data_IF_352540112138
#
_entry.id   IF_352540112138
#
_cell.length_a   1.000
_cell.length_b   1.000
_cell.length_c   1.000
_cell.angle_alpha   90.00
_cell.angle_beta   90.00
_cell.angle_gamma   90.00
#
_symmetry.space_group_name_H-M   'P 1'
#
loop_
_entity.id
_entity.type
_entity.pdbx_description
1 polymer ?
#
# COMPACT_ATOMS: atom_id res chain seq x y z
N UNK A 1 -9.73 -8.00 12.93
CA UNK A 1 -8.72 -8.34 11.29
C UNK A 1 -7.30 -8.29 11.90
N UNK A 2 -6.53 -7.15 12.46
CA UNK A 2 -5.33 -7.03 13.34
C UNK A 2 -4.76 -8.48 13.70
N UNK A 3 -5.18 -8.61 15.10
CA UNK A 3 -5.24 -10.11 15.57
C UNK A 3 -5.53 -11.59 15.24
N UNK A 4 -6.66 -11.48 14.57
CA UNK A 4 -7.42 -12.59 13.77
C UNK A 4 -6.51 -13.37 12.63
N UNK A 5 -6.04 -12.05 11.57
CA UNK A 5 -5.67 -12.22 10.60
C UNK A 5 -4.26 -11.72 10.24
N UNK A 6 -3.73 -10.90 10.38
CA UNK A 6 -2.21 -10.47 10.63
C UNK A 6 -1.33 -11.10 11.09
N UNK A 7 -1.41 -11.30 12.75
CA UNK A 7 -0.54 -12.37 13.71
C UNK A 7 -0.07 -13.60 13.17
N UNK A 8 -1.38 -14.58 13.26
CA UNK A 8 -1.42 -15.80 12.10
C UNK A 8 -0.22 -15.71 10.85
N UNK A 9 -0.85 -14.90 10.11
CA UNK A 9 -0.01 -14.76 8.79
C UNK A 9 1.30 -14.33 9.19
N UNK A 10 1.77 -13.45 9.50
CA UNK A 10 2.90 -13.21 9.78
C UNK A 10 3.92 -14.02 10.70
N UNK A 11 3.65 -14.64 11.48
CA UNK A 11 3.64 -15.68 12.38
C UNK A 11 4.66 -17.25 11.55
N UNK A 12 2.85 -17.23 10.30
CA UNK A 12 3.47 -18.32 9.25
C UNK A 12 4.74 -18.11 8.31
N UNK A 13 4.62 -17.14 8.08
CA UNK A 13 5.74 -16.29 6.97
C UNK A 13 6.92 -16.34 7.60
N UNK A 14 6.71 -16.09 8.93
CA UNK A 14 8.03 -16.09 9.49
C UNK A 14 8.68 -17.33 9.95
N UNK A 15 8.17 -18.58 9.91
CA UNK A 15 8.64 -19.82 10.33
C UNK A 15 8.79 -20.38 9.04
N UNK A 16 8.01 -20.35 7.69
CA UNK A 16 8.78 -20.59 6.70
C UNK A 16 9.98 -19.52 6.46
N UNK A 17 10.07 -18.46 6.49
CA UNK A 17 11.25 -17.64 6.01
C UNK A 17 12.24 -18.27 6.95
N UNK A 18 12.02 -18.54 7.64
CA UNK A 18 13.15 -18.96 8.97
C UNK A 18 13.80 -20.45 8.59
N UNK A 19 12.81 -21.73 7.71
CA UNK A 19 12.91 -23.11 7.54
C UNK A 19 13.98 -22.92 6.53
N UNK A 20 13.51 -22.28 5.35
CA UNK A 20 13.97 -21.70 3.80
C UNK A 20 14.79 -20.66 3.99
N UNK A 21 15.92 -20.38 4.75
CA UNK A 21 16.75 -19.42 4.82
C UNK A 21 17.58 -19.48 3.55
N UNK A 22 17.91 -20.73 2.63
CA UNK A 22 18.50 -20.73 1.34
C UNK A 22 17.66 -20.78 0.31
N UNK A 23 16.80 -20.88 0.17
CA UNK A 23 15.78 -21.17 -1.01
C UNK A 23 15.41 -19.41 -1.62
N UNK A 24 16.17 -18.75 -2.52
CA UNK A 24 16.27 -18.05 -2.97
C UNK A 24 14.20 -17.38 -3.94
N UNK A 25 13.97 -18.51 -4.15
CA UNK A 25 12.52 -18.39 -4.83
C UNK A 25 11.34 -18.01 -3.68
N UNK A 26 11.66 -17.28 -2.27
CA UNK A 26 10.48 -17.02 -1.35
C UNK A 26 9.48 -18.11 -1.59
N UNK A 27 8.21 -17.56 -1.66
CA UNK A 27 6.61 -17.95 -1.41
C UNK A 27 6.40 -19.15 -2.44
N UNK A 28 7.22 -18.88 -3.44
CA UNK A 28 6.99 -20.47 -4.24
C UNK A 28 8.06 -21.62 -3.88
N UNK A 29 8.87 -21.37 -3.22
CA UNK A 29 9.98 -22.50 -2.99
C UNK A 29 9.25 -23.25 -1.53
N UNK A 30 8.45 -21.87 -0.87
CA UNK A 30 8.06 -22.68 -0.08
C UNK A 30 6.61 -23.86 -0.12
N UNK A 31 5.93 -23.37 -0.74
CA UNK A 31 5.03 -23.75 -1.33
C UNK A 31 5.14 -25.11 -2.29
N UNK A 32 6.53 -25.08 -3.13
CA UNK A 32 6.72 -26.37 -3.37
C UNK A 32 7.08 -27.62 -2.69
N UNK A 33 7.50 -27.16 -1.54
CA UNK A 33 8.51 -28.13 -0.40
C UNK A 33 7.31 -28.29 0.73
N UNK A 34 6.05 -27.96 0.54
CA UNK A 34 4.71 -28.25 1.40
C UNK A 34 3.48 -28.59 0.98
N UNK A 35 3.64 -28.11 -0.71
CA UNK A 35 2.50 -28.83 -1.44
C UNK A 35 2.37 -29.06 -2.34
N UNK A 36 3.96 -28.99 -3.22
CA UNK A 36 4.34 -29.48 -4.39
C UNK A 36 4.31 -28.37 -5.46
N UNK A 37 4.21 -28.98 -6.70
CA UNK A 37 5.13 -28.00 -8.01
C UNK A 37 3.68 -27.26 -8.71
N UNK A 38 2.86 -28.05 -8.27
CA UNK A 38 1.68 -27.68 -9.58
C UNK A 38 1.05 -26.31 -8.80
N UNK A 39 1.05 -26.19 -6.84
CA UNK A 39 0.60 -25.63 -6.28
C UNK A 39 1.72 -24.37 -6.35
N UNK A 40 3.01 -24.85 -6.39
CA UNK A 40 3.78 -23.85 -6.25
C UNK A 40 3.95 -22.48 -7.67
N UNK A 41 3.93 -23.62 -8.35
CA UNK A 41 3.56 -22.32 -10.12
C UNK A 41 2.52 -21.65 -9.59
N UNK A 42 0.93 -21.90 -9.54
CA UNK A 42 0.13 -21.27 -9.79
C UNK A 42 -0.29 -20.20 -8.13
N UNK A 43 1.28 -20.19 -7.37
CA UNK A 43 1.44 -19.10 -5.90
C UNK A 43 2.38 -18.51 -6.64
N UNK A 44 3.21 -18.94 -7.96
CA UNK A 44 4.41 -17.96 -7.80
C UNK A 44 4.04 -16.91 -9.09
N UNK A 45 2.51 -17.52 -10.24
CA UNK A 45 2.28 -17.06 -11.03
C UNK A 45 1.32 -15.62 -10.81
N UNK A 46 -0.15 -16.34 -9.37
CA UNK A 46 -0.57 -15.08 -8.90
C UNK A 46 0.11 -13.90 -8.29
N UNK A 47 1.17 -14.27 -7.63
CA UNK A 47 2.63 -13.20 -6.94
C UNK A 47 3.20 -12.44 -7.83
N UNK A 48 3.03 -13.14 -9.35
CA UNK A 48 3.73 -12.15 -10.31
C UNK A 48 2.65 -11.24 -11.13
N UNK A 49 1.24 -11.65 -11.16
CA UNK A 49 -0.10 -11.22 -11.69
C UNK A 49 -0.02 -10.05 -10.55
N UNK A 50 -0.07 -10.05 -9.75
CA UNK A 50 -0.95 -8.82 -8.45
C UNK A 50 0.86 -8.46 -8.45
N UNK A 51 1.63 -8.28 -8.50
CA UNK A 51 3.02 -7.04 -8.31
C UNK A 51 2.84 -6.66 -9.90
N UNK A 52 2.58 -7.16 -10.97
CA UNK A 52 2.45 -6.29 -12.29
C UNK A 52 1.74 -5.42 -12.15
N UNK A 53 -0.13 -5.43 -11.68
CA UNK A 53 -0.46 -4.87 -11.90
C UNK A 53 -0.51 -3.29 -10.65
N UNK A 54 0.33 -3.94 -9.53
CA UNK A 54 0.48 -3.33 -8.04
C UNK A 54 2.00 -1.98 -8.52
N UNK A 55 2.35 -2.55 -9.70
CA UNK A 55 4.32 -2.02 -9.76
C UNK A 55 3.48 -0.44 -11.24
N UNK A 56 2.42 -0.98 -11.92
CA UNK A 56 1.93 -0.15 -12.50
C UNK A 56 1.12 1.12 -12.24
N UNK A 57 0.74 0.76 -11.41
CA UNK A 57 -0.45 1.18 -10.65
C UNK A 57 0.34 2.50 -9.77
N UNK A 58 1.81 2.12 -9.05
CA UNK A 58 2.54 2.92 -8.40
C UNK A 58 3.10 3.95 -9.16
N UNK A 59 3.40 4.26 -9.93
CA UNK A 59 4.17 5.00 -10.98
C UNK A 59 3.29 6.71 -11.08
N UNK A 60 2.44 6.32 -11.43
CA UNK A 60 1.54 7.58 -11.62
C UNK A 60 0.86 8.37 -10.08
N UNK A 61 0.59 7.69 -9.19
CA UNK A 61 0.67 7.91 -7.62
C UNK A 61 1.60 8.55 -7.24
N UNK A 62 3.06 7.92 -7.39
CA UNK A 62 4.29 8.83 -7.05
C UNK A 62 4.25 10.17 -8.09
N UNK A 63 4.14 10.12 -9.02
CA UNK A 63 4.08 11.54 -9.77
C UNK A 63 3.11 12.44 -9.64
N UNK A 64 1.69 12.16 -8.75
CA UNK A 64 0.99 12.49 -8.21
C UNK A 64 1.73 13.56 -7.10
N UNK A 65 2.26 12.09 -6.26
CA UNK A 65 2.75 12.96 -5.00
C UNK A 65 3.97 14.06 -4.98
N UNK A 66 5.05 14.11 -5.90
CA UNK A 66 5.86 14.38 -6.76
C UNK A 66 5.57 15.88 -7.02
N UNK A 67 4.12 16.46 -7.62
CA UNK A 67 3.75 16.88 -8.19
C UNK A 67 2.94 17.94 -6.83
N UNK A 68 2.54 17.43 -6.27
CA UNK A 68 1.74 18.30 -4.76
C UNK A 68 3.23 18.34 -4.19
N UNK A 69 3.96 17.73 -4.06
CA UNK A 69 5.59 18.52 -3.24
C UNK A 69 5.63 20.05 -3.98
N UNK A 70 6.15 19.66 -5.35
CA UNK A 70 6.57 20.96 -6.14
C UNK A 70 5.07 21.97 -5.70
N UNK A 71 4.20 21.96 -6.90
CA UNK A 71 3.22 22.92 -6.78
C UNK A 71 2.44 23.15 -5.83
N UNK A 72 2.47 22.50 -4.51
CA UNK A 72 1.33 22.89 -3.38
C UNK A 72 -0.27 22.50 -3.79
N UNK A 73 -0.74 22.03 -5.17
CA UNK A 73 -1.82 22.62 -5.37
C UNK A 73 -2.34 20.79 -6.40
N UNK A 74 -3.18 20.59 -6.02
CA UNK A 74 -3.76 19.39 -6.57
C UNK A 74 -4.30 19.45 -8.04
N UNK A 75 -5.13 21.02 -7.99
CA UNK A 75 -6.08 20.95 -9.64
C UNK A 75 -4.82 21.21 -10.71
N UNK A 76 -3.70 21.44 -10.32
CA UNK A 76 -3.10 21.90 -11.87
C UNK A 76 -2.52 20.73 -12.17
N UNK A 77 -2.41 19.59 -11.40
CA UNK A 77 -2.03 18.22 -11.85
C UNK A 77 -3.06 17.66 -12.32
N UNK A 78 -4.44 17.66 -11.64
CA UNK A 78 -5.41 17.16 -12.31
C UNK A 78 -6.17 17.81 -13.56
N UNK A 79 -5.84 18.99 -13.59
CA UNK A 79 -6.39 19.86 -14.96
C UNK A 79 -4.73 19.51 -16.10
N UNK A 80 -4.13 18.99 -15.86
CA UNK A 80 -2.77 18.16 -17.23
C UNK A 80 -3.61 17.41 -17.53
N UNK A 81 -2.67 17.07 -19.12
CA UNK A 81 -3.26 16.48 -19.89
C UNK A 81 -3.03 15.24 -19.81
N UNK A 82 -3.51 14.68 -19.26
CA UNK A 82 -3.62 12.56 -19.35
C UNK A 82 -2.32 11.75 -20.21
N UNK A 83 -2.58 12.21 -21.61
CA UNK A 83 -1.53 11.86 -22.23
C UNK A 83 0.07 12.29 -22.12
N UNK A 84 0.37 13.62 -21.30
CA UNK A 84 1.45 14.04 -21.02
C UNK A 84 1.80 13.09 -19.79
N UNK A 85 0.85 13.36 -18.45
CA UNK A 85 1.12 12.15 -17.62
C UNK A 85 1.21 10.86 -17.83
N UNK A 86 0.76 10.21 -18.44
CA UNK A 86 0.48 8.86 -18.94
C UNK A 86 2.05 8.79 -19.50
N UNK A 87 2.68 9.61 -20.48
CA UNK A 87 4.00 9.93 -21.02
C UNK A 87 4.78 9.92 -20.38
N UNK A 88 5.28 10.75 -19.32
CA UNK A 88 6.00 10.75 -18.00
C UNK A 88 6.00 9.86 -17.41
N UNK A 89 4.91 9.55 -16.70
CA UNK A 89 4.89 8.31 -16.08
C UNK A 89 5.68 6.75 -16.95
N UNK A 90 5.29 6.72 -18.25
CA UNK A 90 6.27 5.62 -19.39
C UNK A 90 7.68 5.66 -18.85
N UNK A 91 8.12 6.89 -19.54
CA UNK A 91 9.21 7.49 -19.49
C UNK A 91 10.22 7.09 -17.65
N UNK A 92 9.36 7.45 -16.75
CA UNK A 92 9.76 7.21 -15.38
C UNK A 92 10.10 5.50 -15.16
N UNK A 93 8.57 4.80 -16.03
CA UNK A 93 8.95 3.12 -16.11
C UNK A 93 9.97 2.69 -16.42
N UNK A 94 10.27 3.41 -17.43
CA UNK A 94 11.55 2.90 -18.46
C UNK A 94 12.89 2.84 -17.31
N UNK A 95 12.90 3.91 -17.10
CA UNK A 95 14.22 4.55 -16.19
C UNK A 95 14.20 3.64 -14.95
N UNK A 96 13.00 3.29 -13.79
CA UNK A 96 13.17 2.76 -13.20
C UNK A 96 13.25 1.35 -13.39
N UNK A 97 12.91 0.46 -14.40
CA UNK A 97 13.64 -0.69 -14.78
C UNK A 97 15.05 -1.16 -15.30
N UNK A 98 15.89 0.26 -15.79
CA UNK A 98 16.70 0.11 -16.39
C UNK A 98 18.11 0.12 -15.07
N UNK A 99 17.23 1.03 -14.16
CA UNK A 99 17.98 1.07 -12.78
C UNK A 99 17.72 -0.49 -11.91
N UNK A 100 16.49 -0.76 -11.99
CA UNK A 100 16.62 -2.37 -11.32
C UNK A 100 17.55 -3.06 -12.10
N UNK A 101 17.67 -2.84 -13.38
CA UNK A 101 18.61 -3.61 -14.31
C UNK A 101 20.23 -4.11 -13.75
N UNK A 102 20.63 -3.00 -13.07
CA UNK A 102 21.90 -2.42 -13.09
C UNK A 102 22.39 -3.33 -12.07
N UNK A 103 21.47 -4.05 -11.24
CA UNK A 103 22.13 -4.94 -9.98
C UNK A 103 21.47 -4.64 -8.43
N UNK A 104 21.69 -5.26 -7.71
CA UNK A 104 21.09 -5.60 -6.85
C UNK A 104 21.70 -4.98 -5.93
N UNK A 105 22.43 -4.02 -5.19
CA UNK A 105 23.26 -3.25 -4.43
C UNK A 105 22.52 -1.49 -5.02
N UNK A 106 21.74 -1.53 -5.98
CA UNK A 106 21.24 0.05 -6.63
C UNK A 106 19.92 -0.53 -5.29
N UNK A 107 19.50 -1.51 -5.41
CA UNK A 107 17.92 -1.74 -4.87
C UNK A 107 17.95 -1.73 -3.72
N UNK A 108 19.18 -2.39 -2.92
CA UNK A 108 19.28 -2.35 -1.62
C UNK A 108 19.57 -1.25 -0.62
N UNK A 109 20.33 -0.09 -1.25
CA UNK A 109 20.44 0.80 -0.94
C UNK A 109 19.24 2.05 -0.82
N UNK A 110 18.44 1.91 -1.61
CA UNK A 110 16.98 2.41 -2.59
C UNK A 110 16.25 2.35 -1.37
N UNK A 111 15.81 1.12 -1.15
CA UNK A 111 15.34 0.15 -0.18
C UNK A 111 15.45 0.66 1.61
N UNK A 112 16.71 0.68 1.68
CA UNK A 112 17.49 1.13 3.18
C UNK A 112 16.47 2.87 2.96
N UNK A 113 16.98 3.92 2.08
CA UNK A 113 16.56 5.17 2.55
C UNK A 113 15.16 5.21 2.27
N UNK A 114 14.59 4.79 1.85
CA UNK A 114 12.65 4.60 1.53
C UNK A 114 12.08 4.22 3.04
N UNK A 115 13.06 2.46 3.18
CA UNK A 115 12.52 2.55 5.05
C UNK A 115 12.97 3.48 5.78
N UNK A 116 14.27 4.37 6.16
CA UNK A 116 14.83 5.25 6.98
C UNK A 116 13.64 6.12 6.53
N UNK A 117 13.46 7.04 5.23
CA UNK A 117 12.64 7.97 5.45
C UNK A 117 11.05 7.69 6.12
N UNK A 118 10.50 6.51 5.74
CA UNK A 118 9.27 5.87 5.84
C UNK A 118 9.27 6.02 7.45
N UNK A 119 9.96 5.62 8.38
CA UNK A 119 10.28 5.25 9.52
C UNK A 119 10.45 7.00 10.38
N UNK A 120 11.15 7.61 10.04
CA UNK A 120 11.18 9.20 10.31
C UNK A 120 9.82 10.29 10.50
N UNK A 121 9.13 9.83 9.09
CA UNK A 121 7.88 10.01 9.02
C UNK A 121 6.58 9.51 9.83
N UNK A 122 7.10 7.86 9.90
CA UNK A 122 6.26 7.52 10.95
C UNK A 122 6.32 8.47 12.49
N UNK A 123 7.21 8.51 12.95
CA UNK A 123 7.71 9.27 14.05
C UNK A 123 6.74 10.67 14.32
N UNK A 124 7.15 11.29 12.87
CA UNK A 124 6.50 13.03 12.94
C UNK A 124 5.38 12.96 13.23
N UNK A 125 4.67 11.73 12.10
CA UNK A 125 3.46 12.12 12.83
C UNK A 125 2.48 11.41 13.48
N UNK A 126 2.74 10.37 14.58
CA UNK A 126 2.83 10.14 15.98
C UNK A 126 3.17 12.05 16.82
N UNK A 127 4.20 12.32 16.33
CA UNK A 127 4.72 14.26 16.90
C UNK A 127 3.44 14.72 16.71
N UNK A 128 2.88 14.87 15.57
CA UNK A 128 1.94 15.95 15.18
C UNK A 128 0.88 15.59 15.73
N UNK A 129 0.40 14.36 15.29
CA UNK A 129 -0.52 13.62 16.56
C UNK A 129 -0.92 14.35 17.95
N UNK A 130 -0.20 14.50 18.58
CA UNK A 130 0.02 14.73 19.66
C UNK A 130 0.25 16.27 20.20
N UNK A 131 0.79 17.05 19.09
CA UNK A 131 1.21 18.36 18.96
C UNK A 131 -0.27 19.17 18.36
N UNK A 132 -1.18 18.38 17.58
CA UNK A 132 -2.21 19.05 17.15
C UNK A 132 -2.58 19.54 18.19
N UNK A 133 -3.96 19.45 19.33
CA UNK A 133 -4.24 20.07 20.34
C UNK A 133 -3.50 20.81 21.31
N UNK A 134 -2.25 20.96 20.72
CA UNK A 134 -1.43 22.29 21.07
C UNK A 134 -1.67 23.47 20.00
N UNK A 135 -1.47 23.05 19.47
CA UNK A 135 -1.62 24.13 18.32
C UNK A 135 -2.54 24.13 17.41
N UNK A 136 -3.72 24.34 17.94
CA UNK A 136 -4.87 24.38 17.24
C UNK A 136 -6.33 23.95 18.39
N UNK A 137 -6.74 24.98 19.28
CA UNK A 137 -7.67 24.43 20.34
C UNK A 137 -9.27 24.59 19.92
N UNK A 138 -9.31 25.06 18.37
CA UNK A 138 -10.64 25.09 17.99
C UNK A 138 -11.00 24.20 16.88
N UNK A 139 -10.05 22.91 16.60
CA UNK A 139 -10.36 22.43 16.34
C UNK A 139 -11.43 21.64 16.57
N UNK A 140 -12.45 21.10 16.14
CA UNK A 140 -13.49 20.12 16.84
C UNK A 140 -12.60 18.61 16.66
N UNK A 141 -12.09 18.18 17.61
CA UNK A 141 -11.56 16.78 17.52
C UNK A 141 -12.90 15.69 18.03
N UNK A 142 -13.84 15.44 16.99
CA UNK A 142 -14.44 14.05 16.93
C UNK A 142 -13.96 13.57 18.22
N UNK A 143 -14.84 13.65 19.03
CA UNK A 143 -14.96 13.10 20.87
C UNK A 143 -14.75 11.59 20.10
N UNK A 144 -14.15 10.96 19.72
CA UNK A 144 -14.10 9.91 19.98
C UNK A 144 -14.88 8.75 21.23
N UNK A 145 -15.75 8.71 20.98
CA UNK A 145 -17.14 7.59 22.11
C UNK A 145 -16.24 6.87 22.47
N UNK A 146 -15.26 6.17 22.77
CA UNK A 146 -14.63 4.58 23.10
C UNK A 146 -15.71 3.91 23.94
N UNK A 147 -17.18 4.10 23.59
CA UNK A 147 -18.02 3.12 24.46
C UNK A 147 -17.70 1.90 23.82
N UNK A 148 -17.74 0.84 24.76
CA UNK A 148 -17.01 -0.64 25.16
C UNK A 148 -18.89 -1.42 24.13
N UNK A 149 -20.03 -0.39 23.70
CA UNK A 149 -20.98 -0.95 23.04
C UNK A 149 -20.75 -0.80 21.59
N UNK A 150 -20.32 0.64 20.97
CA UNK A 150 -19.91 0.60 19.57
C UNK A 150 -18.33 0.40 19.26
N UNK A 151 -17.63 -0.15 20.26
CA UNK A 151 -16.29 -1.26 19.78
C UNK A 151 -17.16 -2.55 19.45
N UNK A 152 -18.16 -3.46 19.67
CA UNK A 152 -18.51 -4.56 19.40
C UNK A 152 -19.25 -4.34 18.09
N UNK A 153 -18.78 -4.78 16.75
CA UNK A 153 -19.85 -5.10 15.78
C UNK A 153 -20.69 -6.00 16.04
N UNK A 154 -21.78 -5.14 15.18
CA UNK A 154 -22.73 -6.26 14.93
C UNK A 154 -23.02 -7.48 14.01
N UNK A 155 -22.39 -8.85 13.75
CA UNK A 155 -22.04 -9.36 12.98
C UNK A 155 -23.21 -10.17 12.08
N UNK A 156 -23.65 -8.92 11.26
CA UNK A 156 -24.56 -8.62 10.10
C UNK A 156 -24.10 -8.80 8.89
N UNK A 157 -24.70 -9.32 7.63
CA UNK A 157 -24.13 -9.40 6.67
C UNK A 157 -23.77 -8.32 6.05
N UNK A 158 -24.41 -6.86 6.50
CA UNK A 158 -24.60 -5.68 6.03
C UNK A 158 -23.20 -5.35 6.73
N UNK A 159 -22.92 -5.94 7.82
CA UNK A 159 -21.42 -5.28 7.68
C UNK A 159 -20.32 -6.07 7.17
N UNK A 160 -20.32 -7.27 7.24
CA UNK A 160 -19.49 -7.80 5.92
C UNK A 160 -19.49 -7.39 4.57
N UNK A 161 -20.58 -6.73 4.09
CA UNK A 161 -20.81 -6.06 2.74
C UNK A 161 -20.03 -4.83 2.69
N UNK A 162 -20.17 -3.82 3.73
CA UNK A 162 -19.78 -2.56 3.81
C UNK A 162 -18.08 -2.69 4.60
N UNK A 163 -17.41 -3.63 4.51
CA UNK A 163 -15.93 -4.15 5.13
C UNK A 163 -15.76 -4.34 3.73
N UNK A 164 -16.25 -5.74 3.01
CA UNK A 164 -16.32 -5.62 1.62
C UNK A 164 -15.78 -4.94 0.29
N UNK A 165 -16.84 -4.22 0.84
CA UNK A 165 -16.72 -2.54 -0.16
C UNK A 165 -15.74 -1.92 0.42
N UNK A 166 -15.53 -1.78 1.48
CA UNK A 166 -14.20 -0.34 1.94
C UNK A 166 -12.54 -1.54 1.77
N UNK A 167 -12.53 -2.75 1.76
CA UNK A 167 -11.45 -3.55 1.54
C UNK A 167 -11.08 -2.98 -0.35
N UNK A 168 -12.01 -3.27 -0.78
CA UNK A 168 -12.16 -2.62 -2.41
C UNK A 168 -11.68 -1.66 -2.41
N UNK A 169 -12.44 -0.59 -1.85
CA UNK A 169 -12.25 0.79 -2.13
C UNK A 169 -10.53 1.12 -1.92
N UNK A 170 -10.01 0.66 -0.60
CA UNK A 170 -8.97 0.54 -0.77
C UNK A 170 -8.11 -0.09 -1.23
N UNK A 171 -8.25 -0.96 -2.46
CA UNK A 171 -7.21 -1.28 -3.09
C UNK A 171 -7.27 -0.65 -4.42
N UNK A 172 -7.88 -0.69 -4.80
CA UNK A 172 -9.03 0.45 -6.08
C UNK A 172 -8.12 1.86 -5.85
N UNK A 173 -8.10 2.61 -4.51
CA UNK A 173 -7.70 3.72 -4.82
C UNK A 173 -6.22 3.44 -4.70
N UNK A 174 -5.50 2.30 -4.26
CA UNK A 174 -4.25 2.35 -4.86
C UNK A 174 -3.98 2.22 -6.18
N UNK A 175 -4.76 1.95 -6.95
CA UNK A 175 -4.64 1.34 -8.59
C UNK A 175 -5.59 2.65 -9.46
N UNK A 176 -6.17 3.63 -8.83
CA UNK A 176 -6.44 5.00 -9.65
C UNK A 176 -7.36 5.68 -9.05
N UNK A 177 -6.61 7.14 -8.55
CA UNK A 177 -6.99 8.07 -7.88
C UNK A 177 -8.35 8.57 -8.54
N UNK A 178 -9.06 8.08 -9.60
CA UNK A 178 -10.42 8.44 -9.79
C UNK A 178 -11.76 8.05 -9.87
N UNK A 179 -11.74 7.59 -8.26
CA UNK A 179 -13.42 7.15 -8.37
C UNK A 179 -13.73 7.39 -6.73
N UNK A 180 -12.75 8.40 -6.36
CA UNK A 180 -13.75 9.45 -4.93
C UNK A 180 -14.71 10.88 -5.50
N UNK A 181 -14.65 11.09 -6.81
CA UNK A 181 -15.98 11.92 -7.27
C UNK A 181 -17.12 11.14 -7.24
N UNK A 182 -17.61 10.27 -8.01
CA UNK A 182 -18.96 9.36 -8.28
C UNK A 182 -19.81 8.80 -7.31
N UNK A 183 -19.12 8.53 -5.76
CA UNK A 183 -19.28 8.58 -5.21
C UNK A 183 -19.92 9.05 -3.80
N UNK A 184 -19.61 10.47 -3.72
CA UNK A 184 -20.20 11.09 -2.62
C UNK A 184 -21.41 12.17 -2.81
N UNK A 185 -22.25 11.71 -4.40
CA UNK A 185 -23.19 12.61 -4.68
C UNK A 185 -24.35 11.38 -4.24
N UNK A 186 -24.32 10.09 -3.97
CA UNK A 186 -25.62 9.56 -3.84
C UNK A 186 -25.85 9.37 -2.50
#
# INVERSE_FOLDING_TARGET
MFLLYFVPYALMVGELGAVFKESEGGVSSWVDATMGPKIAYYAGWTYWACHVAYISSKGTGGLRALAWAVFQSVDKFDAMNTMLVQGVTFILFVFFCWLASRGLSVLKLLATIAGSTMFIMSILYILLMLAAPVLNPHANLLSVDLSFKHLLPSFNVNYFTSLSILHFIINLSFCGGRLRENLALR
#
